data_IF_639802507084
#
_entry.id   IF_639802507084
#
_cell.length_a   1.000
_cell.length_b   1.000
_cell.length_c   1.000
_cell.angle_alpha   90.00
_cell.angle_beta   90.00
_cell.angle_gamma   90.00
#
_symmetry.space_group_name_H-M   'P 1'
#
loop_
_entity.id
_entity.type
_entity.pdbx_description
1 polymer ?
#
# COMPACT_ATOMS: atom_id res chain seq x y z
N UNK A 1 3.53 29.13 8.93
CA UNK A 1 3.04 28.53 8.32
C UNK A 1 4.30 29.14 7.19
N UNK A 2 4.53 29.00 6.17
CA UNK A 2 5.47 29.32 5.29
C UNK A 2 5.03 28.69 3.84
N UNK A 3 5.16 29.97 2.78
CA UNK A 3 4.84 29.24 1.43
C UNK A 3 6.34 29.25 0.30
N UNK A 4 6.57 27.93 -0.44
CA UNK A 4 7.53 27.34 -1.31
C UNK A 4 6.96 27.58 -2.82
N UNK A 5 7.84 28.13 -3.78
CA UNK A 5 7.56 28.09 -5.38
C UNK A 5 5.99 28.42 -5.37
N UNK A 6 5.15 29.33 -4.92
CA UNK A 6 3.84 29.77 -4.72
C UNK A 6 3.25 31.00 -5.84
N UNK A 7 4.34 31.55 -6.50
CA UNK A 7 4.17 32.64 -7.66
C UNK A 7 3.50 31.73 -9.05
N UNK A 8 3.46 30.43 -8.94
CA UNK A 8 2.82 30.05 -10.40
C UNK A 8 1.15 28.84 -10.22
N UNK A 9 1.12 28.69 -8.42
CA UNK A 9 -0.11 27.88 -8.11
C UNK A 9 -1.51 28.53 -8.70
N UNK A 10 -2.20 28.12 -9.31
CA UNK A 10 -3.49 28.10 -9.53
C UNK A 10 -4.59 27.15 -8.67
N UNK A 11 -5.07 27.86 -7.99
CA UNK A 11 -6.05 27.36 -6.75
C UNK A 11 -7.54 26.67 -7.53
N UNK A 12 -8.07 27.22 -8.68
CA UNK A 12 -9.19 27.03 -9.06
C UNK A 12 -9.50 25.44 -9.69
N UNK A 13 -8.29 24.88 -9.87
CA UNK A 13 -7.90 23.65 -10.15
C UNK A 13 -6.62 23.42 -9.43
N UNK A 14 -6.48 22.18 -8.32
CA UNK A 14 -5.59 21.69 -7.68
C UNK A 14 -5.78 20.31 -7.08
N UNK A 15 -4.44 19.75 -6.92
CA UNK A 15 -4.45 18.24 -6.36
C UNK A 15 -3.78 18.54 -4.84
N UNK A 16 -4.45 18.50 -4.12
CA UNK A 16 -3.82 18.70 -2.90
C UNK A 16 -3.08 17.11 -1.91
N UNK A 17 -1.94 17.84 -1.69
CA UNK A 17 -1.43 16.52 -1.28
C UNK A 17 -0.88 16.50 0.24
N UNK A 18 -1.06 15.86 1.26
CA UNK A 18 -0.90 16.22 2.48
C UNK A 18 0.32 15.10 3.01
N UNK A 19 1.21 15.61 3.53
CA UNK A 19 2.42 15.00 3.81
C UNK A 19 2.89 15.35 5.06
N UNK A 20 3.98 14.14 5.67
CA UNK A 20 4.44 14.56 7.22
C UNK A 20 4.74 12.86 7.64
N UNK A 21 5.90 13.61 8.79
CA UNK A 21 6.26 12.11 9.23
C UNK A 21 4.66 11.47 10.02
N UNK A 22 4.83 10.05 9.87
CA UNK A 22 4.21 9.48 10.52
C UNK A 22 3.53 9.70 12.34
N UNK A 23 2.72 9.86 12.72
CA UNK A 23 1.97 10.97 14.01
C UNK A 23 2.77 12.16 14.50
N UNK A 24 2.94 12.76 13.09
CA UNK A 24 3.51 14.05 12.69
C UNK A 24 1.67 15.31 12.66
N UNK A 25 0.91 14.57 12.87
CA UNK A 25 -0.51 15.53 12.91
C UNK A 25 -0.76 15.67 11.26
N UNK A 26 -0.53 14.77 10.45
CA UNK A 26 -1.22 15.60 9.19
C UNK A 26 -2.78 14.77 8.99
N UNK A 27 -3.30 14.06 9.78
CA UNK A 27 -4.63 13.80 9.77
C UNK A 27 -5.64 14.96 10.30
N UNK A 28 -4.76 15.88 11.34
CA UNK A 28 -5.54 17.23 11.47
C UNK A 28 -5.67 17.84 10.25
N UNK A 29 -4.69 18.51 9.84
CA UNK A 29 -4.63 19.02 8.18
C UNK A 29 -5.33 18.78 7.28
N UNK A 30 -5.51 17.55 6.90
CA UNK A 30 -6.37 16.65 6.01
C UNK A 30 -7.70 16.78 6.34
N UNK A 31 -8.95 16.79 7.73
CA UNK A 31 -9.59 16.86 8.36
C UNK A 31 -10.01 18.43 8.50
N UNK A 32 -8.71 19.39 8.42
CA UNK A 32 -9.28 21.27 8.15
C UNK A 32 -9.13 21.29 6.56
N UNK A 33 -8.88 20.65 5.76
CA UNK A 33 -9.10 20.69 4.93
C UNK A 33 -10.72 20.22 4.00
N UNK A 34 -10.91 18.85 4.90
CA UNK A 34 -12.57 18.93 4.48
C UNK A 34 -13.20 19.52 5.03
N UNK A 35 -13.12 20.02 6.35
CA UNK A 35 -13.47 21.09 6.80
C UNK A 35 -13.93 22.32 5.43
N UNK A 36 -12.89 22.51 5.12
CA UNK A 36 -13.02 23.10 4.11
C UNK A 36 -13.55 23.27 2.83
N UNK A 37 -14.59 21.83 2.69
CA UNK A 37 -15.16 21.38 1.11
C UNK A 37 -14.18 20.97 0.50
N UNK A 38 -13.00 20.71 0.76
CA UNK A 38 -11.94 20.13 -0.36
C UNK A 38 -12.23 18.30 0.03
N UNK A 39 -12.68 17.39 -0.95
CA UNK A 39 -12.80 16.38 -1.27
C UNK A 39 -11.36 15.52 -0.53
N UNK A 40 -11.56 15.10 0.35
CA UNK A 40 -9.66 14.41 0.65
C UNK A 40 -9.61 12.95 0.31
N UNK A 41 -10.80 12.61 -0.38
CA UNK A 41 -10.20 10.88 -0.48
C UNK A 41 -11.97 10.00 -0.50
N UNK A 42 -12.21 8.99 -0.56
CA UNK A 42 -13.33 7.96 -0.55
C UNK A 42 -13.12 7.28 0.84
N UNK A 43 -14.27 6.85 1.24
CA UNK A 43 -14.33 5.55 2.22
C UNK A 43 -13.01 6.07 3.79
N UNK A 44 -13.59 7.41 3.97
CA UNK A 44 -12.20 7.82 4.88
C UNK A 44 -12.62 7.57 6.53
N UNK A 45 -11.48 6.94 6.53
CA UNK A 45 -11.53 6.89 8.29
C UNK A 45 -11.48 7.83 9.26
N UNK A 46 -11.26 8.08 10.26
CA UNK A 46 -10.37 8.96 11.14
C UNK A 46 -9.05 9.48 10.99
N UNK A 47 -8.31 8.82 10.53
CA UNK A 47 -6.87 9.20 9.93
C UNK A 47 -6.78 9.86 8.26
N UNK A 48 -7.67 9.80 7.86
CA UNK A 48 -8.05 10.75 6.65
C UNK A 48 -7.45 10.05 5.14
N UNK A 49 -6.88 8.89 5.41
CA UNK A 49 -6.04 8.16 4.50
C UNK A 49 -7.70 7.31 3.56
N UNK A 50 -7.26 7.59 2.30
CA UNK A 50 -7.90 7.09 1.30
C UNK A 50 -7.88 5.44 0.77
N UNK A 51 -8.00 4.08 1.02
CA UNK A 51 -8.04 2.78 0.84
C UNK A 51 -7.60 2.55 -0.42
N UNK A 52 -8.29 3.44 -1.33
CA UNK A 52 -8.19 2.75 -2.08
C UNK A 52 -6.64 3.21 -2.97
N UNK A 53 -5.69 4.89 -2.67
CA UNK A 53 -4.83 4.96 -3.19
C UNK A 53 -3.53 4.70 -2.16
N UNK A 54 -4.37 4.70 -1.09
CA UNK A 54 -2.85 3.89 -0.49
C UNK A 54 -2.75 2.16 -0.72
N UNK A 55 -3.49 1.85 -1.11
CA UNK A 55 -3.36 -0.08 -2.05
C UNK A 55 -2.50 -0.13 -3.38
N UNK A 56 -3.30 1.02 -4.16
CA UNK A 56 -2.46 1.53 -5.49
C UNK A 56 -0.92 1.64 -4.65
N UNK A 57 -0.37 2.88 -3.86
CA UNK A 57 0.58 3.25 -3.67
C UNK A 57 1.39 2.60 -2.98
N UNK A 58 0.95 1.48 -1.88
CA UNK A 58 2.08 0.72 -1.34
C UNK A 58 2.41 -0.70 -2.38
N UNK A 59 1.33 -0.81 -3.31
CA UNK A 59 1.68 -1.68 -4.52
C UNK A 59 2.65 -1.44 -5.51
N UNK A 60 2.86 0.33 -5.50
CA UNK A 60 3.10 0.94 -7.08
C UNK A 60 2.81 0.82 -8.14
N UNK A 61 1.41 0.30 -7.69
CA UNK A 61 0.72 0.42 -9.65
C UNK A 61 0.51 2.25 -9.58
N UNK A 62 1.30 2.50 -10.46
CA UNK A 62 1.49 3.75 -11.27
C UNK A 62 0.05 4.17 -11.91
N UNK A 63 -0.08 2.83 -12.65
CA UNK A 63 -1.47 2.98 -13.73
C UNK A 63 -2.48 2.92 -13.06
N UNK A 64 -3.01 2.28 -11.93
CA UNK A 64 -4.13 2.55 -11.31
C UNK A 64 -4.03 3.29 -10.87
N UNK A 65 -2.80 3.91 -10.05
CA UNK A 65 -2.98 5.62 -9.42
C UNK A 65 -3.41 6.36 -10.43
N UNK A 66 -3.02 6.47 -11.33
CA UNK A 66 -3.38 7.58 -12.60
C UNK A 66 -4.63 7.55 -12.94
N UNK A 67 -5.78 6.47 -13.13
CA UNK A 67 -6.34 6.21 -12.92
C UNK A 67 -7.31 6.91 -12.38
N UNK A 68 -6.93 6.54 -10.89
CA UNK A 68 -7.96 6.46 -9.22
C UNK A 68 -7.91 8.29 -9.49
N UNK A 69 -6.94 8.75 -9.81
CA UNK A 69 -6.43 10.05 -9.94
C UNK A 69 -7.52 11.03 -10.81
N UNK A 70 -7.03 10.66 -12.03
CA UNK A 70 -8.09 11.26 -13.16
C UNK A 70 -9.56 11.06 -13.04
N UNK A 71 -10.28 9.88 -12.38
CA UNK A 71 -11.32 9.86 -11.94
C UNK A 71 -11.79 10.88 -11.06
N UNK A 72 -10.72 11.45 -10.18
CA UNK A 72 -10.91 12.36 -8.99
C UNK A 72 -11.39 13.90 -9.92
N UNK A 73 -10.16 14.05 -10.86
CA UNK A 73 -10.32 15.29 -11.75
C UNK A 73 -11.21 15.37 -12.22
N UNK A 74 -12.30 14.67 -12.67
CA UNK A 74 -13.32 14.46 -13.45
C UNK A 74 -14.31 14.92 -12.43
N UNK A 75 -14.64 14.62 -11.22
CA UNK A 75 -15.25 15.03 -10.72
C UNK A 75 -15.20 16.30 -9.18
N UNK A 76 -13.97 16.81 -9.06
CA UNK A 76 -13.88 17.66 -8.34
C UNK A 76 -12.59 18.41 -9.10
N UNK A 77 -13.07 20.19 -9.01
CA UNK A 77 -12.22 21.01 -9.76
C UNK A 77 -10.84 21.22 -8.45
N UNK A 78 -11.13 21.08 -7.37
CA UNK A 78 -9.85 20.91 -5.98
C UNK A 78 -10.40 19.75 -5.37
N UNK A 79 -9.29 18.84 -5.25
CA UNK A 79 -9.15 17.73 -4.70
C UNK A 79 -8.09 17.50 -3.80
N UNK A 80 -8.12 16.26 -2.59
CA UNK A 80 -6.86 16.08 -1.88
C UNK A 80 -6.99 14.40 -1.20
N UNK A 81 -5.40 13.97 -0.87
CA UNK A 81 -5.62 12.77 -0.33
C UNK A 81 -4.27 13.03 0.78
N UNK A 82 -4.36 11.90 1.51
CA UNK A 82 -3.46 12.41 2.68
C UNK A 82 -2.11 11.01 2.40
N UNK A 83 -1.08 10.83 1.83
CA UNK A 83 -0.44 9.95 1.96
C UNK A 83 0.78 10.28 2.55
N UNK A 84 1.54 9.97 3.82
CA UNK A 84 2.61 10.54 4.29
C UNK A 84 3.63 10.81 3.87
N UNK A 85 4.16 9.42 3.26
CA UNK A 85 5.37 9.51 2.77
C UNK A 85 5.43 9.41 1.31
N UNK A 86 4.03 10.27 0.42
CA UNK A 86 4.28 9.89 -0.85
C UNK A 86 5.24 10.28 -1.77
N UNK A 87 5.36 10.03 -2.92
CA UNK A 87 6.64 10.43 -3.69
C UNK A 87 6.39 9.78 -5.01
N UNK A 88 5.95 10.78 -5.84
CA UNK A 88 4.85 10.22 -7.54
C UNK A 88 5.82 10.30 -8.09
N UNK A 89 5.43 8.68 -9.16
CA UNK A 89 6.45 8.37 -10.27
C UNK A 89 5.81 9.65 -11.51
N UNK A 90 6.74 9.64 -12.65
CA UNK A 90 6.55 10.31 -13.76
C UNK A 90 5.09 10.24 -14.30
N UNK A 91 4.25 9.59 -14.13
CA UNK A 91 3.31 9.06 -14.56
C UNK A 91 1.87 10.55 -14.00
N UNK A 92 1.75 9.55 -12.47
CA UNK A 92 1.10 10.30 -11.41
C UNK A 92 1.67 11.62 -11.30
N UNK A 93 3.14 12.35 -11.48
CA UNK A 93 3.28 13.73 -11.48
C UNK A 93 2.71 14.76 -12.49
N UNK A 94 2.44 13.80 -13.98
CA UNK A 94 2.12 14.12 -14.74
C UNK A 94 0.07 14.60 -15.23
N UNK A 95 -0.50 13.27 -13.93
CA UNK A 95 -1.76 13.17 -13.63
C UNK A 95 -2.50 14.20 -13.07
N UNK A 96 -1.68 14.57 -11.78
CA UNK A 96 -1.49 15.84 -11.09
C UNK A 96 -1.96 17.14 -11.80
N UNK A 97 -3.05 17.87 -11.47
CA UNK A 97 -3.65 19.39 -11.48
C UNK A 97 -3.09 19.73 -10.96
N UNK A 98 -2.43 21.31 -11.10
CA UNK A 98 -1.79 22.52 -10.34
C UNK A 98 -1.10 21.42 -8.88
N UNK A 99 -0.61 21.06 -8.38
CA UNK A 99 -0.21 19.66 -7.38
C UNK A 99 0.22 20.93 -6.23
N UNK A 100 -0.30 21.26 -5.38
CA UNK A 100 0.56 22.00 -3.62
C UNK A 100 0.29 21.17 -2.91
N UNK A 101 1.70 20.88 -2.31
CA UNK A 101 2.11 20.06 -1.17
C UNK A 101 2.31 20.85 0.30
N UNK A 102 1.12 20.10 1.02
CA UNK A 102 0.80 20.71 2.43
C UNK A 102 1.51 19.81 3.43
N UNK A 103 3.17 20.15 3.58
CA UNK A 103 4.13 19.67 4.60
C UNK A 103 3.72 19.78 5.93
N UNK A 104 3.07 19.02 6.57
CA UNK A 104 3.41 19.07 8.35
C UNK A 104 4.79 18.70 8.90
N UNK A 105 5.11 19.03 9.39
CA UNK A 105 6.19 19.22 10.38
C UNK A 105 5.69 19.56 12.24
N UNK A 106 6.40 18.43 12.93
CA UNK A 106 6.10 18.42 13.60
C UNK A 106 7.76 18.13 14.88
N UNK A 107 7.23 18.83 16.36
CA UNK A 107 8.59 18.38 16.57
C UNK A 107 8.56 16.71 16.63
N UNK A 108 10.12 16.57 16.47
CA UNK A 108 10.36 15.18 16.15
C UNK A 108 10.33 14.32 17.55
N UNK A 109 10.72 14.83 18.56
CA UNK A 109 10.70 14.15 19.48
C UNK A 109 9.31 14.10 20.19
N UNK A 110 8.28 14.82 19.86
CA UNK A 110 7.00 14.34 20.23
C UNK A 110 6.51 13.29 19.13
N UNK A 111 7.01 13.39 17.98
CA UNK A 111 6.92 12.36 16.80
C UNK A 111 7.38 10.92 17.49
N UNK A 112 8.67 11.12 17.48
CA UNK A 112 9.51 9.95 18.69
C UNK A 112 9.03 9.33 19.54
N UNK A 113 8.39 10.39 20.80
CA UNK A 113 7.68 9.41 22.10
C UNK A 113 6.56 8.51 21.42
N UNK A 114 5.46 9.56 20.51
CA UNK A 114 4.18 8.57 20.43
C UNK A 114 4.68 7.51 18.87
N UNK A 115 5.52 7.19 18.01
CA UNK A 115 6.10 6.36 17.21
C UNK A 115 6.62 5.41 18.59
N UNK A 116 7.19 5.32 19.25
CA UNK A 116 8.09 5.02 20.55
C UNK A 116 6.96 4.12 21.38
N UNK A 117 5.86 5.11 21.73
CA UNK A 117 4.37 4.57 22.34
C UNK A 117 3.73 3.41 21.48
N UNK A 118 3.49 3.87 20.28
CA UNK A 118 2.85 3.17 19.16
C UNK A 118 3.10 1.87 18.71
N UNK A 119 4.46 2.07 18.44
CA UNK A 119 5.46 1.15 17.44
C UNK A 119 6.28 0.64 17.58
N UNK A 120 6.61 0.52 19.16
CA UNK A 120 7.46 -0.01 20.89
C UNK A 120 9.01 0.13 19.88
N UNK A 121 9.28 0.86 19.14
CA UNK A 121 10.86 1.71 18.39
C UNK A 121 11.69 2.47 19.93
N UNK A 122 12.57 1.93 20.03
CA UNK A 122 13.41 2.68 20.92
C UNK A 122 13.80 4.33 20.75
N UNK A 123 13.37 4.84 21.90
CA UNK A 123 13.45 6.78 21.40
C UNK A 123 14.24 7.38 20.84
N UNK A 124 15.43 6.76 20.94
CA UNK A 124 16.54 6.77 20.09
C UNK A 124 16.40 6.77 18.90
N UNK A 125 16.24 5.17 18.15
CA UNK A 125 16.01 5.18 16.90
C UNK A 125 14.61 5.85 16.20
N UNK A 126 13.08 6.14 16.94
CA UNK A 126 12.18 6.43 16.34
C UNK A 126 12.23 8.27 16.45
N UNK A 127 13.59 8.92 17.44
CA UNK A 127 14.13 9.73 16.81
C UNK A 127 14.90 10.25 15.55
N UNK A 128 15.70 9.28 15.42
CA UNK A 128 16.59 9.76 14.35
C UNK A 128 15.86 9.08 13.26
N UNK A 129 15.19 8.10 12.96
CA UNK A 129 14.23 7.88 12.23
C UNK A 129 13.11 8.69 11.68
N UNK A 130 12.68 9.26 12.19
CA UNK A 130 11.51 10.74 12.21
C UNK A 130 12.53 11.80 11.21
N UNK A 131 13.87 12.30 12.33
CA UNK A 131 14.70 12.96 11.49
C UNK A 131 15.09 13.01 9.75
N UNK A 132 15.54 11.63 9.81
CA UNK A 132 15.58 11.20 8.60
C UNK A 132 14.94 11.53 7.14
N UNK A 133 13.34 10.59 8.05
CA UNK A 133 12.16 11.15 7.16
C UNK A 133 11.71 12.46 6.44
N UNK A 134 12.04 13.41 7.94
CA UNK A 134 12.25 14.71 7.18
C UNK A 134 12.85 15.28 6.51
N UNK A 135 14.21 14.81 6.79
CA UNK A 135 14.93 15.36 5.97
C UNK A 135 14.98 14.90 4.31
N UNK A 136 14.84 13.59 3.89
CA UNK A 136 14.79 12.99 2.98
C UNK A 136 12.92 13.55 1.85
N UNK A 137 12.12 13.39 2.93
CA UNK A 137 10.79 14.54 2.48
C UNK A 137 10.97 15.87 1.77
N UNK A 138 11.86 16.50 2.97
CA UNK A 138 11.95 18.11 2.55
C UNK A 138 13.15 18.19 1.33
N UNK A 139 14.03 17.28 0.80
CA UNK A 139 14.73 17.32 0.32
C UNK A 139 13.98 17.16 -1.58
N UNK A 140 13.00 15.64 -1.35
CA UNK A 140 11.92 15.88 -2.54
C UNK A 140 11.00 16.62 -2.87
N UNK A 141 10.35 17.57 -1.53
CA UNK A 141 9.39 18.74 -1.61
C UNK A 141 10.31 19.51 -2.76
N UNK A 142 11.58 19.96 -1.94
CA UNK A 142 12.62 20.53 -3.02
C UNK A 142 12.77 20.97 -4.07
N UNK A 143 13.02 19.55 -4.59
CA UNK A 143 13.46 18.98 -5.93
C UNK A 143 12.54 18.94 -6.64
N UNK A 144 11.20 18.95 -6.65
CA UNK A 144 10.17 18.78 -7.26
C UNK A 144 9.71 20.59 -7.74
N UNK A 145 10.26 21.21 -6.90
CA UNK A 145 9.59 22.38 -8.00
C UNK A 145 8.00 23.08 -7.49
N UNK A 146 7.48 21.68 -6.99
CA UNK A 146 5.64 22.73 -6.75
C UNK A 146 6.13 23.07 -6.02
N UNK A 147 4.78 23.80 -6.15
CA UNK A 147 3.92 25.13 -4.70
C UNK A 147 3.83 23.87 -3.65
N UNK A 148 4.72 24.44 -2.36
CA UNK A 148 4.14 23.98 -1.02
C UNK A 148 4.00 24.58 0.23
N UNK A 149 3.39 23.92 1.02
CA UNK A 149 3.38 24.73 2.46
C UNK A 149 3.38 24.28 3.42
N UNK A 150 4.64 24.24 4.19
CA UNK A 150 4.77 24.26 5.16
C UNK A 150 4.56 24.66 6.59
N UNK A 151 3.82 23.64 7.09
CA UNK A 151 2.98 23.53 8.64
C UNK A 151 3.65 23.17 9.67
N UNK A 152 3.53 23.80 10.73
CA UNK A 152 3.60 23.48 11.60
C UNK A 152 2.42 22.78 12.88
N UNK A 153 2.30 21.60 13.32
CA UNK A 153 1.76 21.10 14.00
C UNK A 153 1.08 21.59 15.34
N UNK A 154 2.35 22.66 15.69
CA UNK A 154 2.08 22.38 17.28
C UNK A 154 1.64 24.01 17.16
N UNK A 155 1.80 24.67 16.15
CA UNK A 155 1.04 25.87 15.58
C UNK A 155 -0.29 25.63 15.19
N UNK A 156 -1.03 24.72 14.58
CA UNK A 156 -2.02 24.06 14.15
C UNK A 156 -2.85 23.98 15.54
N UNK A 157 -2.67 23.33 16.38
CA UNK A 157 -3.06 22.91 18.15
C UNK A 157 -3.31 23.81 18.90
N UNK A 158 -2.63 25.35 18.24
CA UNK A 158 -2.58 26.01 19.14
C UNK A 158 -3.47 27.04 18.34
N UNK A 159 -3.09 27.34 17.54
CA UNK A 159 -4.18 28.75 16.70
C UNK A 159 -4.87 27.70 15.47
N UNK A 160 -5.74 26.95 15.60
CA UNK A 160 -6.67 25.67 14.38
C UNK A 160 -7.13 26.76 13.22
N UNK A 161 -8.02 28.11 14.08
CA UNK A 161 -8.62 29.31 13.14
C UNK A 161 -7.57 29.64 12.54
N UNK A 162 -6.43 30.21 13.05
CA UNK A 162 -5.56 31.10 12.00
C UNK A 162 -5.17 30.12 11.08
N UNK A 163 -4.33 29.02 11.15
CA UNK A 163 -4.36 28.01 10.38
C UNK A 163 -5.09 27.58 9.52
N UNK A 164 -6.65 27.50 9.51
CA UNK A 164 -7.78 27.18 8.74
C UNK A 164 -7.97 28.32 7.70
N UNK A 165 -7.61 29.70 8.25
CA UNK A 165 -7.85 31.16 7.56
C UNK A 165 -6.84 30.96 6.27
N UNK A 166 -5.35 30.56 6.81
CA UNK A 166 -4.65 30.92 6.04
C UNK A 166 -4.37 29.11 4.84
N UNK A 167 -5.42 28.32 4.95
CA UNK A 167 -5.48 27.49 4.12
C UNK A 167 -6.88 27.68 3.34
N UNK A 168 -7.74 28.57 3.91
CA UNK A 168 -8.87 29.51 3.06
C UNK A 168 -8.14 29.91 2.15
N UNK A 169 -7.58 30.95 2.17
CA UNK A 169 -6.85 32.44 1.78
C UNK A 169 -6.35 31.75 0.65
N UNK A 170 -5.64 30.70 0.27
CA UNK A 170 -4.20 30.43 -0.06
C UNK A 170 -5.27 29.35 -1.24
N UNK A 171 -6.02 28.40 -0.48
CA UNK A 171 -6.79 28.01 -1.60
C UNK A 171 -8.35 28.71 -2.53
N UNK A 172 -7.79 30.30 -2.34
CA UNK A 172 -9.35 30.99 -2.64
C UNK A 172 -10.43 30.86 -2.59
N UNK A 173 -10.92 29.77 -1.54
CA UNK A 173 -12.29 29.90 -1.14
C UNK A 173 -12.73 30.90 -0.73
N UNK A 174 -14.44 31.24 -0.79
CA UNK A 174 -14.68 31.94 -0.38
C UNK A 174 -15.00 32.13 1.18
N UNK A 175 -14.96 33.57 1.87
CA UNK A 175 -15.05 33.54 3.26
C UNK A 175 -16.16 32.72 4.05
N UNK A 176 -16.07 32.29 4.66
CA UNK A 176 -16.38 31.00 5.67
C UNK A 176 -17.07 32.35 6.94
N UNK A 177 -18.69 31.67 6.66
CA UNK A 177 -19.57 33.37 7.42
C UNK A 177 -19.46 32.67 8.87
N UNK A 178 -19.17 33.81 9.92
CA UNK A 178 -19.15 33.33 11.44
C UNK A 178 -20.11 32.19 12.11
N UNK A 179 -20.96 32.33 11.16
CA UNK A 179 -22.01 31.08 11.92
C UNK A 179 -21.32 29.58 11.69
N UNK A 180 -20.53 29.04 10.69
CA UNK A 180 -19.85 28.06 10.10
C UNK A 180 -18.85 27.54 10.80
N UNK A 181 -17.79 28.39 10.98
CA UNK A 181 -16.59 28.68 11.58
C UNK A 181 -16.52 28.54 13.36
N UNK A 182 -17.73 28.84 13.66
CA UNK A 182 -18.38 28.38 15.39
C UNK A 182 -17.97 26.81 16.09
N UNK A 183 -17.74 27.20 17.08
CA UNK A 183 -16.66 25.96 17.85
C UNK A 183 -17.39 24.99 17.73
N UNK A 184 -18.23 24.41 16.88
CA UNK A 184 -19.06 23.33 16.63
C UNK A 184 -18.27 22.59 15.90
N UNK A 185 -17.83 23.05 14.76
CA UNK A 185 -17.45 21.90 13.12
C UNK A 185 -16.07 22.12 14.10
N UNK A 186 -15.28 22.85 14.23
CA UNK A 186 -13.71 22.69 15.25
C UNK A 186 -13.91 21.94 15.98
N UNK A 187 -14.67 21.83 16.73
CA UNK A 187 -15.45 20.65 17.98
C UNK A 187 -16.03 19.49 17.75
N UNK A 188 -16.75 19.41 16.55
CA UNK A 188 -16.99 17.78 15.59
C UNK A 188 -15.42 17.22 15.49
N UNK A 189 -14.28 18.08 14.58
CA UNK A 189 -13.48 17.54 14.20
C UNK A 189 -12.38 17.34 15.36
N UNK A 190 -12.80 18.35 16.47
CA UNK A 190 -11.69 17.80 17.64
C UNK A 190 -12.43 16.39 18.68
N UNK A 191 -13.70 16.26 18.16
CA UNK A 191 -14.39 15.55 18.66
C UNK A 191 -13.90 14.14 18.16
N UNK A 192 -13.93 13.74 16.72
CA UNK A 192 -13.52 12.32 15.75
C UNK A 192 -11.97 12.42 16.12
N UNK A 193 -11.19 13.64 16.15
CA UNK A 193 -9.81 13.54 16.70
C UNK A 193 -9.62 12.95 18.07
N UNK A 194 -10.42 13.01 18.54
CA UNK A 194 -10.07 12.84 20.64
C UNK A 194 -10.93 11.36 20.17
N UNK A 195 -12.41 11.01 20.08
CA UNK A 195 -12.86 10.16 19.91
C UNK A 195 -11.43 8.88 18.73
N UNK A 196 -10.86 9.28 17.97
CA UNK A 196 -9.82 8.45 17.30
C UNK A 196 -8.66 8.29 18.36
N UNK A 197 -8.45 9.26 19.29
CA UNK A 197 -7.16 9.35 20.27
C UNK A 197 -7.79 8.32 21.52
N UNK A 198 -8.80 8.04 21.74
CA UNK A 198 -9.76 7.44 23.05
C UNK A 198 -10.12 5.87 22.09
N UNK A 199 -10.48 5.70 20.73
CA UNK A 199 -10.43 4.53 19.96
C UNK A 199 -9.19 3.60 19.82
N UNK A 200 -8.22 4.51 19.24
CA UNK A 200 -6.89 3.97 18.93
C UNK A 200 -5.79 3.66 20.23
N UNK A 201 -6.63 4.11 21.45
CA UNK A 201 -6.48 3.42 22.81
C UNK A 201 -6.53 2.11 23.47
N UNK A 202 -8.11 1.85 22.63
CA UNK A 202 -8.99 0.74 22.65
C UNK A 202 -9.07 0.02 22.10
N UNK A 203 -7.89 0.01 20.63
CA UNK A 203 -7.76 -1.67 20.02
C UNK A 203 -7.05 -2.02 20.62
N UNK A 204 -7.71 -3.08 21.70
CA UNK A 204 -7.09 -4.18 22.20
C UNK A 204 -5.89 -5.27 21.31
N UNK A 205 -6.74 -5.72 20.30
CA UNK A 205 -6.29 -6.20 19.10
C UNK A 205 -6.12 -5.49 18.05
N UNK A 206 -4.69 -5.44 17.43
CA UNK A 206 -3.94 -5.19 15.91
C UNK A 206 -3.95 -6.42 15.39
N UNK A 207 -3.52 -6.40 13.86
CA UNK A 207 -3.21 -6.75 13.13
C UNK A 207 -3.30 -6.68 11.76
N UNK A 208 -2.53 -7.25 10.43
CA UNK A 208 -2.41 -6.79 9.63
C UNK A 208 -2.75 -8.02 8.86
N UNK A 209 -2.99 -7.69 7.11
CA UNK A 209 -3.14 -9.04 6.02
C UNK A 209 -1.38 -8.28 4.98
N UNK A 210 -0.57 -9.50 5.68
CA UNK A 210 0.15 -8.78 5.05
C UNK A 210 0.86 -9.49 3.35
N UNK A 211 0.16 -10.47 2.81
CA UNK A 211 0.28 -10.97 1.87
C UNK A 211 -0.84 -12.38 1.57
N UNK A 212 -1.27 -12.65 0.04
CA UNK A 212 -2.23 -13.72 0.11
C UNK A 212 -0.91 -14.10 -1.40
N UNK A 213 -0.55 -15.88 -0.86
CA UNK A 213 -0.02 -16.54 -2.39
C UNK A 213 0.00 -17.20 -2.67
N UNK A 214 -0.90 -17.95 -3.73
CA UNK A 214 -1.70 -19.22 -3.97
C UNK A 214 -2.52 -19.25 -2.76
N UNK A 215 -2.84 -20.20 -2.22
CA UNK A 215 -3.92 -20.52 -1.62
C UNK A 215 -3.87 -20.18 0.38
N UNK A 216 -2.67 -19.74 0.06
CA UNK A 216 -2.20 -19.00 1.66
C UNK A 216 -2.12 -17.18 1.96
N UNK A 217 -3.06 -17.47 2.85
CA UNK A 217 -3.59 -15.74 3.53
C UNK A 217 -2.36 -15.81 5.06
N UNK A 218 -1.99 -14.94 4.64
CA UNK A 218 -0.58 -14.43 5.33
C UNK A 218 -0.68 -13.18 6.58
N UNK A 219 -0.59 -13.34 7.73
CA UNK A 219 -0.07 -11.92 8.61
C UNK A 219 -0.23 -11.79 9.78
N UNK A 220 -0.69 -10.91 10.33
CA UNK A 220 -0.48 -11.03 11.83
C UNK A 220 -1.51 -10.51 12.45
N UNK A 221 -1.85 -10.88 14.32
CA UNK A 221 -2.37 -10.36 14.81
C UNK A 221 -2.17 -10.69 16.30
N UNK A 222 -2.25 -9.84 16.59
CA UNK A 222 -2.09 -9.48 18.50
C UNK A 222 -2.88 -8.74 19.33
N UNK A 223 -2.51 -9.15 20.62
CA UNK A 223 -3.33 -8.56 21.55
C UNK A 223 -2.02 -7.71 22.54
N UNK A 224 -2.55 -6.68 22.71
CA UNK A 224 -1.45 -5.60 22.94
C UNK A 224 -1.48 -5.44 25.20
N UNK A 225 -2.73 -5.79 25.55
CA UNK A 225 -3.10 -6.27 27.37
C UNK A 225 -2.53 -7.84 27.08
N UNK A 226 -2.28 -8.72 26.63
CA UNK A 226 -1.96 -9.62 26.29
C UNK A 226 -0.97 -10.66 25.80
N UNK A 227 0.22 -9.83 25.52
CA UNK A 227 0.92 -9.53 24.48
C UNK A 227 1.47 -11.45 24.47
N UNK A 228 1.26 -11.94 25.49
CA UNK A 228 1.36 -13.78 25.25
C UNK A 228 -0.01 -14.69 24.89
N UNK A 229 -0.84 -13.92 24.50
CA UNK A 229 -1.80 -14.60 23.87
C UNK A 229 -2.25 -14.85 22.26
N UNK A 230 -2.01 -15.71 21.96
CA UNK A 230 -2.33 -16.38 20.73
C UNK A 230 -3.50 -15.51 19.90
N UNK A 231 -3.95 -14.41 19.29
CA UNK A 231 -5.59 -14.14 18.98
C UNK A 231 -5.94 -14.94 17.61
N UNK A 232 -7.61 -15.82 17.59
CA UNK A 232 -8.54 -15.98 17.06
C UNK A 232 -8.28 -15.09 15.89
N UNK A 233 -8.35 -15.61 14.50
CA UNK A 233 -8.88 -14.87 12.97
C UNK A 233 -9.37 -15.59 12.59
N UNK A 234 -10.62 -15.16 11.69
CA UNK A 234 -11.17 -15.88 11.07
C UNK A 234 -10.85 -14.96 9.39
N UNK A 235 -10.23 -15.42 8.13
CA UNK A 235 -10.68 -15.31 7.28
C UNK A 235 -11.71 -15.43 6.60
N UNK A 236 -11.91 -14.29 5.88
CA UNK A 236 -13.37 -13.94 4.92
C UNK A 236 -13.51 -13.24 3.44
N UNK A 237 -13.61 -14.52 2.89
CA UNK A 237 -13.94 -14.27 1.44
C UNK A 237 -14.84 -13.77 0.77
N UNK A 238 -15.21 -12.63 0.13
CA UNK A 238 -16.57 -12.15 -0.36
C UNK A 238 -17.81 -12.06 0.75
N UNK A 239 -17.45 -11.44 2.36
CA UNK A 239 -17.93 -11.74 3.32
C UNK A 239 -17.94 -13.18 3.63
N UNK A 240 -17.90 -14.06 3.57
CA UNK A 240 -18.49 -15.55 3.96
C UNK A 240 -16.53 -15.81 4.56
N UNK A 241 -17.22 -16.28 5.58
CA UNK A 241 -15.73 -16.69 6.35
C UNK A 241 -15.74 -17.88 5.97
N UNK A 242 -14.60 -18.16 5.93
CA UNK A 242 -13.62 -19.56 4.83
C UNK A 242 -12.61 -20.60 5.67
N UNK A 243 -12.04 -19.70 6.10
CA UNK A 243 -11.09 -20.32 7.21
C UNK A 243 -10.54 -19.40 8.74
N UNK A 244 -10.50 -20.24 9.69
CA UNK A 244 -10.36 -19.52 11.84
C UNK A 244 -9.38 -20.42 11.09
N UNK A 245 -7.94 -19.69 12.34
CA UNK A 245 -6.96 -20.21 12.72
C UNK A 245 -6.46 -19.35 14.07
N UNK A 246 -5.35 -19.40 14.67
CA UNK A 246 -4.83 -18.61 15.16
C UNK A 246 -3.30 -18.17 15.15
N UNK A 247 -3.17 -16.93 15.51
CA UNK A 247 -2.02 -16.00 15.26
C UNK A 247 -1.24 -16.28 16.27
N UNK A 248 -0.61 -17.51 16.14
CA UNK A 248 0.35 -17.80 17.37
C UNK A 248 1.92 -18.25 16.87
N UNK A 249 2.48 -17.78 15.56
CA UNK A 249 3.31 -18.36 14.55
C UNK A 249 5.03 -17.29 15.00
N UNK A 250 6.03 -17.79 15.09
CA UNK A 250 7.12 -17.07 15.15
C UNK A 250 7.43 -15.81 14.03
N UNK A 251 7.17 -14.79 14.41
CA UNK A 251 7.26 -13.20 13.56
C UNK A 251 8.61 -12.59 14.60
N UNK A 252 9.65 -12.50 14.14
CA UNK A 252 10.40 -11.69 14.99
C UNK A 252 10.49 -10.54 15.27
N UNK A 253 10.17 -9.68 14.02
CA UNK A 253 9.78 -8.38 13.72
C UNK A 253 8.54 -8.01 14.64
N UNK A 254 7.97 -8.97 15.00
CA UNK A 254 6.66 -8.50 16.00
C UNK A 254 7.28 -8.40 17.55
N UNK A 255 7.75 -9.24 17.70
CA UNK A 255 8.59 -9.12 18.94
C UNK A 255 8.74 -8.13 20.23
N UNK A 256 9.21 -6.94 18.93
CA UNK A 256 9.44 -5.28 19.17
C UNK A 256 7.95 -4.71 19.53
N UNK A 257 6.81 -5.39 19.00
CA UNK A 257 5.21 -4.65 18.84
C UNK A 257 4.45 -5.44 20.42
N UNK A 258 4.92 -6.45 21.03
CA UNK A 258 4.22 -7.46 21.72
C UNK A 258 5.27 -7.85 23.10
N UNK A 259 6.19 -6.85 23.49
CA UNK A 259 7.00 -6.52 24.71
C UNK A 259 7.69 -8.30 24.95
N UNK A 260 8.41 -8.18 23.94
CA UNK A 260 9.67 -9.15 23.59
C UNK A 260 8.58 -10.48 22.97
N UNK A 261 7.12 -10.51 23.09
CA UNK A 261 6.75 -11.93 22.48
C UNK A 261 6.22 -11.63 20.65
N UNK A 262 6.92 -13.03 20.39
CA UNK A 262 6.71 -12.78 18.61
C UNK A 262 6.00 -13.79 18.01
N UNK A 263 4.74 -14.12 18.96
CA UNK A 263 4.04 -15.33 18.40
C UNK A 263 2.96 -15.06 18.16
N UNK A 264 2.70 -14.22 16.31
CA UNK A 264 1.73 -13.47 16.16
C UNK A 264 1.26 -13.55 14.88
N UNK A 265 2.29 -14.49 14.05
CA UNK A 265 2.03 -14.79 12.81
C UNK A 265 0.65 -15.77 12.64
N UNK A 266 0.50 -15.66 11.51
CA UNK A 266 -0.57 -16.26 10.87
C UNK A 266 -0.08 -16.82 9.25
N UNK A 267 -0.37 -18.20 8.98
CA UNK A 267 -0.77 -18.42 7.65
C UNK A 267 -1.66 -19.42 7.44
N UNK A 268 -2.85 -19.18 6.85
CA UNK A 268 -4.03 -19.77 7.02
C UNK A 268 -4.11 -20.29 5.59
N UNK A 269 -4.45 -21.56 5.22
CA UNK A 269 -4.77 -21.80 3.86
C UNK A 269 -6.49 -21.97 3.67
N UNK A 270 -6.89 -20.89 2.21
CA UNK A 270 -8.45 -20.78 2.18
C UNK A 270 -8.10 -22.25 0.91
N UNK A 271 -10.07 -22.48 0.87
CA UNK A 271 -10.32 -23.30 0.50
C UNK A 271 -9.86 -23.15 -1.13
N UNK A 272 -8.93 -24.50 -2.07
CA UNK A 272 -8.81 -24.33 -3.32
C UNK A 272 -9.85 -24.06 -4.25
N UNK A 273 -11.03 -24.18 -3.78
CA UNK A 273 -12.20 -23.80 -4.54
C UNK A 273 -12.63 -22.25 -4.67
N UNK A 274 -11.80 -21.29 -3.98
CA UNK A 274 -12.13 -19.96 -4.34
C UNK A 274 -10.60 -19.62 -4.98
N UNK A 275 -9.64 -20.24 -5.79
CA UNK A 275 -9.18 -19.74 -6.37
C UNK A 275 -9.08 -20.18 -7.96
N UNK A 276 -10.03 -19.25 -7.86
CA UNK A 276 -11.02 -19.42 -9.71
C UNK A 276 -10.75 -18.78 -10.75
N UNK A 277 -9.21 -17.46 -10.54
CA UNK A 277 -9.38 -16.65 -11.08
C UNK A 277 -9.69 -15.25 -11.45
N UNK A 278 -10.55 -15.51 -9.99
CA UNK A 278 -11.50 -13.97 -10.33
C UNK A 278 -10.79 -13.00 -9.11
N UNK A 279 -11.61 -11.56 -8.53
CA UNK A 279 -10.88 -10.40 -7.71
C UNK A 279 -12.01 -11.22 -6.52
N UNK A 280 -11.71 -11.57 -5.37
CA UNK A 280 -11.72 -11.39 -4.45
C UNK A 280 -11.83 -10.15 -3.28
N UNK A 281 -12.98 -9.90 -2.17
CA UNK A 281 -12.67 -8.75 -1.28
C UNK A 281 -11.71 -10.29 0.03
N UNK A 282 -11.15 -10.02 0.57
CA UNK A 282 -10.23 -10.99 1.30
C UNK A 282 -10.11 -10.11 2.39
N UNK A 283 -11.06 -10.55 3.62
CA UNK A 283 -10.28 -9.40 5.17
C UNK A 283 -10.18 -10.46 5.77
N UNK A 284 -9.57 -10.02 7.92
CA UNK A 284 -8.77 -10.59 8.41
C UNK A 284 -10.27 -10.08 9.57
N UNK A 285 -10.89 -11.02 10.37
CA UNK A 285 -11.44 -11.05 11.74
C UNK A 285 -11.15 -11.47 12.71
N UNK A 286 -10.81 -10.86 13.75
CA UNK A 286 -11.00 -11.14 15.19
C UNK A 286 -12.14 -12.28 15.64
N UNK A 287 -11.63 -13.49 15.64
CA UNK A 287 -13.04 -14.73 15.96
C UNK A 287 -13.90 -14.32 16.87
N UNK A 288 -13.23 -13.97 18.20
CA UNK A 288 -14.00 -13.73 19.16
C UNK A 288 -14.33 -12.26 19.84
N UNK A 289 -14.34 -11.21 18.84
CA UNK A 289 -14.51 -9.77 19.31
C UNK A 289 -15.98 -9.28 18.99
N UNK A 290 -16.65 -8.48 19.55
CA UNK A 290 -18.44 -8.20 19.33
C UNK A 290 -18.31 -7.18 18.20
N UNK A 291 -19.49 -7.72 17.32
CA UNK A 291 -19.07 -7.51 16.20
C UNK A 291 -19.21 -5.96 15.31
N UNK A 292 -18.75 -5.05 16.46
CA UNK A 292 -18.84 -3.96 16.18
C UNK A 292 -16.72 -3.48 16.03
N UNK A 293 -15.88 -4.35 16.57
CA UNK A 293 -14.46 -4.29 16.85
C UNK A 293 -13.62 -5.52 16.00
N UNK A 294 -14.47 -5.69 14.54
CA UNK A 294 -14.52 -6.58 13.72
C UNK A 294 -13.98 -6.66 12.15
N UNK A 295 -12.66 -5.71 11.98
CA UNK A 295 -12.13 -5.70 10.95
C UNK A 295 -10.26 -5.22 11.44
N UNK A 296 -9.30 -6.24 11.04
CA UNK A 296 -7.88 -5.88 11.45
C UNK A 296 -7.85 -4.34 10.38
N UNK A 297 -6.91 -3.86 10.70
CA UNK A 297 -6.95 -2.25 9.92
C UNK A 297 -5.26 -2.75 9.33
N UNK A 298 -5.34 -2.41 7.95
CA UNK A 298 -6.24 -2.22 6.76
C UNK A 298 -6.08 -3.76 6.28
N UNK A 299 -7.33 -4.69 6.87
CA UNK A 299 -7.55 -6.05 6.36
C UNK A 299 -8.12 -6.12 5.25
N UNK A 300 -8.53 -5.58 4.70
CA UNK A 300 -9.54 -5.97 3.77
C UNK A 300 -8.83 -5.42 2.30
N UNK A 301 -8.40 -6.46 1.41
CA UNK A 301 -7.89 -5.85 0.29
C UNK A 301 -8.50 -6.83 -1.06
N UNK A 302 -8.28 -6.35 -2.28
CA UNK A 302 -9.46 -6.96 -3.52
C UNK A 302 -8.00 -7.83 -4.16
N UNK A 303 -8.14 -8.69 -4.16
CA UNK A 303 -7.22 -9.55 -5.00
C UNK A 303 -7.76 -10.75 -5.80
N UNK A 304 -7.20 -10.81 -6.99
CA UNK A 304 -7.15 -11.88 -7.40
C UNK A 304 -6.46 -13.21 -7.58
N UNK A 305 -7.61 -14.12 -6.41
CA UNK A 305 -7.28 -15.51 -5.97
C UNK A 305 -6.77 -16.31 -7.17
N UNK A 306 -5.73 -16.79 -7.53
CA UNK A 306 -5.64 -17.37 -8.41
C UNK A 306 -4.96 -18.80 -7.79
N UNK A 307 -4.89 -19.81 -8.67
CA UNK A 307 -4.26 -21.11 -8.31
C UNK A 307 -2.67 -21.80 -8.63
N UNK A 308 -2.18 -20.49 -9.87
CA UNK A 308 -0.81 -21.13 -10.21
C UNK A 308 0.00 -19.44 -9.47
N UNK A 309 0.56 -19.61 -8.95
CA UNK A 309 1.82 -18.41 -8.63
C UNK A 309 3.89 -18.89 -8.58
N UNK A 310 3.96 -17.91 -8.76
CA UNK A 310 5.63 -18.05 -9.75
C UNK A 310 5.95 -16.87 -9.73
N UNK A 311 7.03 -17.22 -9.92
CA UNK A 311 8.24 -15.26 -10.04
C UNK A 311 9.31 -15.75 -11.36
N UNK A 312 9.52 -14.98 -12.31
CA UNK A 312 10.68 -14.88 -12.98
C UNK A 312 12.17 -14.91 -11.75
N UNK A 313 12.73 -15.48 -12.43
CA UNK A 313 14.08 -15.60 -11.90
C UNK A 313 15.28 -14.56 -12.85
N UNK A 314 15.87 -15.13 -13.66
CA UNK A 314 17.01 -14.46 -13.87
C UNK A 314 16.86 -14.22 -15.88
N UNK A 315 16.81 -13.08 -16.10
CA UNK A 315 16.01 -13.19 -17.44
C UNK A 315 17.68 -11.85 -18.86
N UNK A 316 17.46 -12.51 -19.37
CA UNK A 316 17.94 -11.56 -20.40
C UNK A 316 17.36 -11.52 -21.81
N UNK A 317 18.16 -10.73 -22.60
CA UNK A 317 17.11 -10.27 -24.27
C UNK A 317 16.72 -11.54 -24.87
N UNK A 318 16.81 -13.05 -24.75
CA UNK A 318 16.87 -14.68 -25.29
C UNK A 318 15.98 -15.45 -24.36
N UNK A 319 16.38 -14.96 -23.13
CA UNK A 319 15.92 -16.36 -22.24
C UNK A 319 14.71 -15.71 -21.40
N UNK A 320 13.75 -16.06 -21.00
CA UNK A 320 13.10 -15.16 -19.87
C UNK A 320 12.89 -17.16 -18.88
N UNK A 321 13.71 -16.92 -17.36
CA UNK A 321 13.50 -18.34 -16.72
C UNK A 321 13.15 -17.48 -15.41
N UNK A 322 12.40 -18.72 -14.76
CA UNK A 322 11.51 -18.70 -13.48
C UNK A 322 10.87 -19.84 -13.59
N UNK A 323 9.64 -19.93 -12.46
CA UNK A 323 8.97 -20.96 -11.77
C UNK A 323 7.67 -20.80 -11.69
N UNK A 324 6.89 -21.68 -11.88
CA UNK A 324 5.15 -21.91 -12.33
C UNK A 324 4.82 -23.08 -11.42
N UNK A 325 4.35 -23.01 -10.29
CA UNK A 325 3.48 -23.53 -9.48
C UNK A 325 2.14 -24.02 -9.01
N UNK A 326 1.86 -24.94 -8.32
CA UNK A 326 0.52 -24.53 -7.71
C UNK A 326 0.49 -24.84 -6.06
N UNK A 327 0.10 -25.21 -5.18
CA UNK A 327 0.22 -26.10 -4.29
C UNK A 327 0.08 -27.37 -4.17
N UNK A 328 -0.39 -27.85 -5.00
CA UNK A 328 -0.84 -29.93 -5.21
C UNK A 328 0.46 -29.93 -6.21
N UNK A 329 1.21 -30.87 -5.45
CA UNK A 329 2.39 -31.58 -6.63
C UNK A 329 1.27 -32.45 -7.24
N UNK A 330 0.69 -32.42 -7.02
CA UNK A 330 -0.35 -33.72 -8.37
C UNK A 330 -1.14 -32.58 -9.65
N UNK A 331 -1.00 -31.98 -9.61
CA UNK A 331 -1.44 -31.08 -10.79
C UNK A 331 -0.72 -30.40 -11.65
N UNK A 332 -0.80 -30.87 -13.37
CA UNK A 332 -0.29 -30.50 -14.16
C UNK A 332 -0.29 -29.17 -14.27
N UNK A 333 0.76 -28.51 -14.18
CA UNK A 333 0.39 -26.87 -14.90
C UNK A 333 -0.17 -26.79 -16.32
N UNK A 334 -1.11 -25.59 -16.47
CA UNK A 334 -1.41 -25.21 -17.65
C UNK A 334 -0.86 -24.50 -18.59
N UNK A 335 0.31 -24.37 -17.41
CA UNK A 335 1.43 -23.55 -18.64
C UNK A 335 1.45 -22.12 -18.82
N UNK A 336 2.55 -21.61 -19.20
CA UNK A 336 2.78 -20.12 -19.24
C UNK A 336 1.69 -19.86 -20.51
N UNK A 337 1.60 -18.30 -20.24
CA UNK A 337 1.36 -17.87 -21.97
C UNK A 337 1.99 -16.59 -21.13
N UNK A 338 2.55 -15.91 -22.51
CA UNK A 338 3.65 -14.78 -22.71
C UNK A 338 2.60 -14.06 -23.58
N UNK A 339 2.29 -12.65 -23.15
CA UNK A 339 1.53 -11.73 -24.10
C UNK A 339 2.49 -10.40 -23.09
N UNK A 340 1.98 -10.19 -25.14
CA UNK A 340 2.95 -8.61 -25.53
C UNK A 340 1.90 -7.80 -26.96
N UNK A 341 1.59 -6.96 -25.48
CA UNK A 341 -0.12 -6.05 -26.18
C UNK A 341 -0.93 -6.58 -26.65
N UNK A 342 -0.99 -7.18 -27.80
CA UNK A 342 -2.43 -7.81 -28.57
C UNK A 342 -2.25 -8.97 -29.05
N UNK A 343 -0.78 -9.40 -28.38
CA UNK A 343 -0.03 -11.10 -29.00
C UNK A 343 0.11 -11.65 -27.87
N UNK A 344 -0.15 -12.52 -27.62
CA UNK A 344 -0.77 -13.68 -27.10
C UNK A 344 0.47 -15.17 -27.67
N UNK A 345 1.06 -15.62 -26.87
CA UNK A 345 1.36 -17.15 -27.49
C UNK A 345 2.05 -18.21 -26.28
N UNK A 346 1.96 -19.63 -26.42
CA UNK A 346 1.96 -20.56 -25.33
C UNK A 346 1.39 -21.43 -26.16
N UNK A 347 1.08 -22.27 -24.89
CA UNK A 347 1.19 -22.76 -23.11
C UNK A 347 2.92 -22.89 -23.42
N UNK A 348 3.81 -22.42 -22.88
CA UNK A 348 5.07 -22.73 -22.18
C UNK A 348 5.38 -23.71 -21.19
N UNK A 349 5.42 -24.94 -21.39
CA UNK A 349 5.74 -25.83 -19.95
C UNK A 349 6.62 -25.15 -18.70
N UNK A 350 6.04 -25.24 -17.71
CA UNK A 350 7.25 -25.19 -16.59
C UNK A 350 6.88 -26.67 -15.91
N UNK A 351 8.04 -27.31 -16.50
CA UNK A 351 8.32 -28.74 -16.26
C UNK A 351 9.33 -29.03 -16.17
N UNK A 352 10.62 -27.98 -15.94
CA UNK A 352 11.63 -28.46 -15.94
C UNK A 352 11.94 -28.53 -14.34
N UNK A 353 13.27 -28.94 -14.10
CA UNK A 353 13.69 -29.91 -12.33
C UNK A 353 14.14 -28.18 -11.60
N UNK A 354 13.63 -28.45 -10.20
CA UNK A 354 14.06 -27.51 -9.66
C UNK A 354 14.41 -27.86 -8.05
N UNK A 355 15.40 -28.02 -7.94
CA UNK A 355 16.09 -28.76 -6.50
C UNK A 355 15.39 -27.80 -5.85
N UNK A 356 15.87 -26.85 -5.74
CA UNK A 356 15.65 -25.59 -4.73
C UNK A 356 14.50 -25.40 -4.03
N UNK A 357 13.02 -25.61 -5.50
CA UNK A 357 11.82 -25.75 -4.78
C UNK A 357 11.56 -26.51 -3.65
N UNK A 358 12.11 -28.13 -4.37
CA UNK A 358 11.82 -28.87 -4.25
C UNK A 358 12.45 -29.93 -2.36
N UNK A 359 13.66 -28.49 -2.06
CA UNK A 359 13.72 -28.49 -1.08
C UNK A 359 13.11 -27.71 0.23
N UNK A 360 13.18 -26.79 -0.32
CA UNK A 360 11.15 -26.04 0.39
C UNK A 360 10.14 -26.39 0.60
N UNK A 361 10.04 -27.38 -0.29
CA UNK A 361 8.65 -28.06 -0.68
C UNK A 361 8.62 -29.11 -1.22
N UNK A 362 8.48 -30.24 -0.53
CA UNK A 362 9.04 -31.69 -0.71
C UNK A 362 8.06 -32.14 -1.37
N UNK A 363 8.02 -32.86 -2.46
CA UNK A 363 7.03 -33.39 -3.58
C UNK A 363 7.00 -32.47 -4.89
N UNK A 364 7.50 -31.14 -4.93
CA UNK A 364 7.22 -30.00 -6.15
C UNK A 364 8.90 -29.91 -6.31
N UNK A 365 8.88 -30.86 -7.50
CA UNK A 365 10.12 -31.15 -8.22
C UNK A 365 10.59 -30.52 -9.81
N UNK A 366 8.81 -30.37 -10.68
CA UNK A 366 9.17 -30.00 -11.95
C UNK A 366 8.04 -28.60 -12.24
N UNK A 367 8.58 -27.58 -11.75
CA UNK A 367 8.22 -26.17 -11.48
C UNK A 367 9.00 -24.89 -12.76
N UNK A 368 10.40 -25.32 -13.33
CA UNK A 368 10.84 -24.38 -13.36
C UNK A 368 10.37 -24.07 -15.23
N UNK A 369 10.39 -22.75 -15.55
CA UNK A 369 10.65 -22.85 -17.28
C UNK A 369 11.83 -21.87 -17.40
N UNK A 370 11.84 -21.88 -19.10
CA UNK A 370 12.79 -21.67 -19.91
C UNK A 370 12.42 -21.49 -20.88
N UNK A 371 11.93 -20.20 -21.45
CA UNK A 371 11.18 -20.01 -23.15
C UNK A 371 12.25 -18.83 -23.70
N UNK A 372 12.64 -19.27 -24.56
CA UNK A 372 13.53 -18.34 -25.79
C UNK A 372 12.61 -17.59 -26.73
N UNK A 373 12.44 -16.51 -25.68
CA UNK A 373 12.00 -15.70 -26.53
C UNK A 373 12.21 -14.87 -28.08
N UNK A 374 13.83 -15.00 -28.39
CA UNK A 374 13.95 -15.11 -29.83
C UNK A 374 13.80 -16.17 -30.70
N UNK A 375 13.15 -16.58 -30.23
CA UNK A 375 12.53 -18.12 -31.30
C UNK A 375 11.23 -17.74 -31.37
N UNK A 376 10.10 -16.52 -31.02
CA UNK A 376 9.14 -16.51 -31.27
C UNK A 376 8.95 -14.97 -32.38
N UNK A 377 8.93 -15.43 -33.39
CA UNK A 377 8.59 -14.13 -34.27
C UNK A 377 7.28 -13.19 -34.07
N UNK A 378 6.24 -13.88 -33.37
CA UNK A 378 5.20 -12.60 -33.47
C UNK A 378 5.69 -11.73 -32.28
N UNK A 379 6.23 -12.00 -31.32
CA UNK A 379 7.01 -10.37 -30.24
C UNK A 379 8.39 -10.19 -30.95
N UNK A 380 8.89 -10.34 -32.73
CA UNK A 380 9.92 -9.79 -32.68
C UNK A 380 9.79 -9.04 -34.36
N UNK A 381 9.28 -7.81 -33.67
CA UNK A 381 9.17 -6.42 -34.56
C UNK A 381 10.36 -5.48 -34.09
N UNK A 382 11.58 -5.28 -33.63
CA UNK A 382 12.46 -4.81 -32.73
C UNK A 382 12.51 -3.47 -32.45
N UNK A 383 10.66 -3.63 -31.62
CA UNK A 383 10.71 -2.73 -30.22
C UNK A 383 10.89 -3.12 -29.02
N UNK A 384 10.88 -2.41 -27.85
CA UNK A 384 11.18 -2.78 -26.42
C UNK A 384 9.89 -3.84 -26.33
N UNK A 385 9.74 -4.84 -25.93
CA UNK A 385 8.68 -5.70 -25.69
C UNK A 385 8.55 -5.47 -24.19
N UNK A 386 6.95 -5.15 -23.92
CA UNK A 386 6.41 -5.56 -22.33
C UNK A 386 5.73 -6.79 -22.13
N UNK A 387 6.52 -7.63 -21.15
CA UNK A 387 6.20 -8.84 -20.88
C UNK A 387 5.28 -9.58 -20.12
N UNK A 388 4.03 -9.70 -20.29
CA UNK A 388 3.38 -10.41 -19.42
C UNK A 388 3.52 -11.41 -19.45
N UNK A 389 3.63 -12.77 -18.53
CA UNK A 389 3.87 -13.71 -18.08
C UNK A 389 2.38 -14.73 -17.24
N UNK A 390 1.28 -15.18 -16.90
CA UNK A 390 0.53 -15.39 -16.67
C UNK A 390 0.50 -17.18 -16.82
N UNK A 391 -0.47 -17.38 -15.97
CA UNK A 391 -1.39 -19.16 -16.63
C UNK A 391 -2.64 -18.92 -17.24
N UNK A 392 -2.81 -18.10 -17.92
CA UNK A 392 -4.19 -17.42 -18.29
C UNK A 392 -5.23 -16.35 -17.82
N UNK A 393 -4.97 -15.91 -16.53
CA UNK A 393 -5.15 -15.42 -15.56
C UNK A 393 -4.63 -14.03 -15.96
N UNK A 394 -5.57 -12.91 -15.74
CA UNK A 394 -4.93 -11.48 -16.00
C UNK A 394 -4.16 -11.09 -14.59
N UNK A 395 -3.70 -12.18 -13.83
CA UNK A 395 -2.56 -11.54 -12.88
C UNK A 395 -1.32 -12.04 -13.54
N UNK A 396 -0.27 -10.97 -13.76
CA UNK A 396 1.11 -11.60 -14.23
C UNK A 396 1.69 -12.49 -12.98
N UNK A 397 2.59 -13.13 -13.34
CA UNK A 397 3.87 -13.73 -12.32
C UNK A 397 4.52 -12.67 -11.88
N UNK A 398 5.07 -12.88 -10.81
CA UNK A 398 5.35 -12.30 -9.86
C UNK A 398 7.45 -11.46 -10.74
N UNK A 399 7.27 -10.48 -11.10
CA UNK A 399 8.60 -10.08 -12.00
C UNK A 399 8.16 -9.55 -13.18
N UNK A 400 6.74 -9.53 -13.47
CA UNK A 400 6.04 -8.86 -14.40
C UNK A 400 4.79 -7.99 -14.29
N UNK A 401 5.25 -7.33 -15.70
CA UNK A 401 5.43 -6.90 -17.01
C UNK A 401 6.98 -6.59 -16.41
N UNK A 402 7.65 -7.33 -17.55
CA UNK A 402 8.97 -6.95 -17.95
C UNK A 402 9.17 -6.06 -19.12
N UNK A 403 9.66 -5.04 -18.93
CA UNK A 403 10.23 -4.37 -20.36
C UNK A 403 11.47 -4.85 -20.60
N UNK A 404 11.45 -5.31 -21.68
CA UNK A 404 13.15 -5.24 -22.44
C UNK A 404 13.19 -4.80 -23.62
N UNK A 405 14.38 -3.66 -23.49
CA UNK A 405 14.92 -2.80 -24.97
C UNK A 405 15.96 -3.86 -25.05
N UNK A 406 15.78 -4.24 -26.26
CA UNK A 406 16.61 -5.09 -27.59
C UNK A 406 17.53 -3.72 -28.36
N UNK A 407 17.39 -2.40 -27.86
CA UNK A 407 18.36 -1.71 -28.82
C UNK A 407 19.91 -1.37 -27.54
N UNK A 408 19.67 -1.82 -26.60
CA UNK A 408 21.05 -1.58 -25.71
C UNK A 408 21.67 -3.19 -25.10
N UNK A 409 22.56 -3.62 -24.35
CA UNK A 409 22.97 -4.83 -23.94
C UNK A 409 22.07 -4.92 -22.83
N UNK A 410 21.53 -5.78 -22.22
CA UNK A 410 20.52 -5.50 -20.94
C UNK A 410 21.75 -6.08 -20.23
N UNK A 411 21.23 -5.54 -19.16
CA UNK A 411 21.31 -6.53 -17.62
C UNK A 411 21.17 -7.72 -17.28
N UNK A 412 21.85 -8.68 -16.61
CA UNK A 412 21.22 -9.67 -16.10
C UNK A 412 20.20 -9.18 -14.94
N UNK A 413 19.18 -8.86 -15.04
CA UNK A 413 17.93 -8.97 -14.24
C UNK A 413 17.68 -10.09 -12.95
N UNK A 414 18.18 -9.83 -12.03
CA UNK A 414 17.58 -11.04 -11.20
C UNK A 414 16.19 -10.77 -10.13
N UNK A 415 15.68 -11.47 -9.92
CA UNK A 415 14.79 -11.37 -9.07
C UNK A 415 14.47 -12.42 -7.88
N UNK A 416 13.76 -11.65 -7.20
CA UNK A 416 13.79 -12.71 -5.59
C UNK A 416 13.77 -13.66 -5.95
N UNK A 417 14.16 -15.04 -5.16
CA UNK A 417 14.44 -16.24 -4.92
C UNK A 417 13.31 -16.66 -4.10
N UNK A 418 12.76 -18.16 -4.21
CA UNK A 418 11.42 -18.29 -3.15
C UNK A 418 11.83 -17.59 -1.95
N UNK A 419 13.14 -18.00 -1.35
CA UNK A 419 13.42 -17.39 -0.24
C UNK A 419 13.51 -15.93 0.31
N UNK A 420 13.26 -15.27 -0.64
CA UNK A 420 13.20 -13.51 -0.66
C UNK A 420 11.79 -12.84 -0.55
N UNK A 421 10.75 -14.09 -0.94
CA UNK A 421 9.36 -13.65 -0.81
C UNK A 421 8.77 -13.71 0.78
N UNK A 422 8.16 -12.25 1.18
CA UNK A 422 7.53 -12.28 2.18
C UNK A 422 6.74 -12.95 3.34
#
# INVERSE_FOLDING_TARGET
>A
MRGLHLNAFDPSTATIVVLGAQRGGTSQIAGMMAALGIPMGRSLDATFEDPELLALHANGDSVGFVHAIEERNRHHPRWGFKIPDFVPSEPIRAALRNPLYCVVLRDVAACAMRIAQSEDMAFARALVATQQFYATLLDHVMAQHWPALILSHELANKKPQAVLEALRAMLDLPPIGDEVLGESKLGELKQMHHQYQEDTRRVRIIGALDAVIGDTVIGWAGDRLDATAGVGVTVFVDQQPVVQGVADQPRADLATLFAGHGNHGFALRIPPALLDGAEHEVAIVVTDADPMNTRLTPSSRRIVLHRWFGALDETDDRILSGWLMCHEATETSPGLLLTDGAVTVGPFPANLERDDLARERPGHVNHGFAIDIAAIPAILDGKPLTIHLSDGTPVGLYGTPLVIDRTASPPIRRFARLEDQP
#
